data_IF_969217435984
#
_entry.id   IF_969217435984
#
_cell.length_a   1.000
_cell.length_b   1.000
_cell.length_c   1.000
_cell.angle_alpha   90.00
_cell.angle_beta   90.00
_cell.angle_gamma   90.00
#
_symmetry.space_group_name_H-M   'P 1'
#
loop_
_entity.id
_entity.type
_entity.pdbx_description
1 polymer ?
#
# COMPACT_ATOMS: atom_id res chain seq x y z
N UNK A 1 16.01 9.93 10.88
CA UNK A 1 17.40 9.36 10.68
C UNK A 1 18.07 10.01 10.46
N UNK A 2 19.83 10.06 10.42
CA UNK A 2 21.26 10.70 10.34
C UNK A 2 21.95 9.84 10.35
N UNK A 3 22.68 9.90 8.87
CA UNK A 3 23.77 9.20 8.44
C UNK A 3 24.64 9.75 8.54
N UNK A 4 25.83 9.05 8.72
CA UNK A 4 27.09 9.52 9.22
C UNK A 4 28.14 9.15 7.68
N UNK A 5 28.71 10.02 6.88
CA UNK A 5 29.98 9.51 5.95
C UNK A 5 30.94 10.30 6.05
N UNK A 6 31.67 10.12 5.78
CA UNK A 6 33.05 10.64 5.71
C UNK A 6 33.03 11.86 6.68
N UNK A 7 32.91 11.71 8.15
CA UNK A 7 33.14 12.68 9.24
C UNK A 7 32.07 13.66 8.65
N UNK A 8 30.77 13.70 7.51
CA UNK A 8 29.63 14.63 8.08
C UNK A 8 28.07 14.08 8.41
N UNK A 9 27.45 14.63 8.88
CA UNK A 9 26.26 14.03 9.09
C UNK A 9 24.78 14.42 8.42
N UNK A 10 24.09 13.58 7.72
CA UNK A 10 23.27 14.51 6.92
C UNK A 10 21.78 13.59 7.24
N UNK A 11 20.90 14.11 7.17
CA UNK A 11 19.09 13.26 7.08
C UNK A 11 19.53 12.11 5.87
N UNK A 12 18.58 11.23 6.19
CA UNK A 12 18.68 10.13 5.65
C UNK A 12 17.10 10.20 4.73
N UNK A 13 16.33 11.02 5.05
CA UNK A 13 14.90 11.05 4.47
C UNK A 13 14.34 12.59 5.09
N UNK A 14 13.35 12.86 4.17
CA UNK A 14 12.71 14.13 4.31
C UNK A 14 12.76 15.75 5.00
N UNK A 15 13.31 15.67 4.14
CA UNK A 15 13.86 17.10 3.19
C UNK A 15 12.79 18.02 2.86
N UNK A 16 12.68 19.32 2.83
CA UNK A 16 12.08 20.42 2.05
C UNK A 16 12.83 21.16 1.11
N UNK A 17 14.20 20.68 1.01
CA UNK A 17 15.30 21.65 0.33
C UNK A 17 15.03 21.46 -1.23
N UNK A 18 14.79 22.57 -1.96
CA UNK A 18 14.68 22.16 -3.75
C UNK A 18 16.04 21.87 -3.92
N UNK A 19 16.07 21.16 -5.35
CA UNK A 19 17.15 20.90 -5.79
C UNK A 19 18.20 19.81 -5.26
N UNK A 20 17.76 19.16 -4.78
CA UNK A 20 18.40 17.65 -3.73
C UNK A 20 18.11 16.29 -5.00
N UNK A 21 18.84 16.18 -5.66
CA UNK A 21 18.56 14.75 -6.12
C UNK A 21 18.40 13.85 -5.19
N UNK A 22 17.89 13.44 -4.05
CA UNK A 22 17.10 12.25 -3.25
C UNK A 22 17.00 10.82 -4.14
N UNK A 23 16.31 10.93 -5.20
CA UNK A 23 16.35 9.98 -5.69
C UNK A 23 17.41 9.00 -6.03
N UNK A 24 18.59 9.88 -6.44
CA UNK A 24 20.03 8.72 -6.60
C UNK A 24 20.38 8.18 -5.66
N UNK A 25 19.57 7.90 -4.25
CA UNK A 25 19.68 7.35 -2.87
C UNK A 25 18.89 6.44 -2.69
N UNK A 26 17.90 6.93 -3.57
CA UNK A 26 16.81 5.72 -3.57
C UNK A 26 16.52 4.46 -4.37
N UNK A 27 16.17 3.13 -4.18
CA UNK A 27 16.05 2.32 -4.90
C UNK A 27 14.49 2.05 -5.40
N UNK A 28 14.48 2.50 -6.71
CA UNK A 28 13.12 2.24 -7.72
C UNK A 28 12.90 1.27 -7.59
N UNK A 29 11.57 0.89 -7.55
CA UNK A 29 10.82 -0.02 -7.25
C UNK A 29 10.37 -0.74 -8.50
N UNK A 30 10.76 -1.90 -8.87
CA UNK A 30 9.89 -2.22 -10.18
C UNK A 30 9.37 -3.53 -10.37
N UNK A 31 8.91 -4.40 -9.23
CA UNK A 31 8.22 -4.99 -9.19
C UNK A 31 7.27 -4.70 -8.02
N UNK A 32 6.17 -3.75 -7.94
CA UNK A 32 5.46 -3.54 -7.16
C UNK A 32 4.47 -4.71 -6.32
N UNK A 33 4.59 -5.87 -7.11
CA UNK A 33 3.38 -6.98 -6.71
C UNK A 33 4.47 -7.52 -5.52
N UNK A 34 5.39 -7.16 -4.85
CA UNK A 34 6.67 -7.82 -3.70
C UNK A 34 5.90 -7.34 -2.81
N UNK A 35 5.05 -6.30 -2.78
CA UNK A 35 4.85 -5.52 -1.21
C UNK A 35 2.74 -6.06 -1.15
N UNK A 36 2.94 -6.14 -0.36
CA UNK A 36 1.26 -7.00 0.25
C UNK A 36 0.47 -5.63 -0.06
N UNK A 37 1.36 -4.70 1.24
CA UNK A 37 0.39 -3.87 1.83
C UNK A 37 1.20 -2.57 2.36
N UNK A 38 1.08 -1.73 1.49
CA UNK A 38 1.79 0.09 1.34
C UNK A 38 0.58 0.37 2.06
N UNK A 39 0.91 1.41 2.80
CA UNK A 39 -0.37 2.47 3.70
C UNK A 39 0.38 4.19 4.00
N UNK A 40 -0.55 4.43 3.82
CA UNK A 40 -0.12 6.30 4.09
C UNK A 40 -1.47 6.35 5.63
N UNK A 41 -0.42 6.89 6.42
CA UNK A 41 -1.13 6.91 8.39
C UNK A 41 -1.66 8.52 8.23
N UNK A 42 -2.94 8.59 8.28
CA UNK A 42 -3.30 10.22 8.47
C UNK A 42 -4.14 10.24 9.61
N UNK A 43 -4.86 11.30 9.75
CA UNK A 43 -5.56 11.86 11.05
C UNK A 43 -7.29 12.21 10.37
N UNK A 44 -8.23 11.49 11.19
CA UNK A 44 -9.31 10.94 10.77
C UNK A 44 -10.07 13.11 10.40
N UNK A 45 -9.48 13.80 10.74
CA UNK A 45 -9.63 15.26 10.26
C UNK A 45 -9.42 15.82 9.15
N UNK A 46 -9.04 14.73 8.32
CA UNK A 46 -8.16 15.15 7.00
C UNK A 46 -8.71 14.38 6.15
N UNK A 47 -9.59 13.35 6.23
CA UNK A 47 -9.95 12.27 5.95
C UNK A 47 -10.90 13.03 4.71
N UNK A 48 -11.32 13.50 4.72
CA UNK A 48 -12.47 14.28 3.46
C UNK A 48 -11.57 14.63 2.09
N UNK A 49 -10.52 15.93 2.39
CA UNK A 49 -9.90 16.43 1.25
C UNK A 49 -9.41 14.97 1.14
N UNK A 50 -9.06 13.98 1.75
CA UNK A 50 -7.75 13.11 0.88
C UNK A 50 -8.98 12.11 -0.17
N UNK A 51 -10.39 12.05 0.71
CA UNK A 51 -10.55 11.22 -0.23
C UNK A 51 -10.82 11.88 -1.88
N UNK A 52 -11.12 13.15 -1.98
CA UNK A 52 -11.60 14.04 -2.66
C UNK A 52 -10.32 14.04 -3.51
N UNK A 53 -9.24 14.44 -3.19
CA UNK A 53 -7.58 15.24 -3.85
C UNK A 53 -6.65 14.21 -3.58
N UNK A 54 -6.58 13.36 -3.21
CA UNK A 54 -5.66 12.15 -2.70
C UNK A 54 -4.76 12.67 -1.73
N UNK A 55 -3.36 12.03 -1.99
CA UNK A 55 -2.52 11.88 -0.50
C UNK A 55 -1.45 13.25 -1.50
N UNK A 56 -1.08 14.17 -1.06
CA UNK A 56 -0.70 14.59 -1.28
C UNK A 56 1.15 14.87 -0.35
N UNK A 57 1.95 15.12 -1.33
CA UNK A 57 3.23 15.63 -0.81
C UNK A 57 3.76 16.55 -0.06
N UNK A 58 2.57 17.39 0.21
CA UNK A 58 2.57 18.54 0.75
C UNK A 58 3.90 19.45 0.67
N UNK A 59 4.68 19.85 1.99
CA UNK A 59 5.74 20.48 2.00
C UNK A 59 6.88 19.85 1.45
N UNK A 60 7.03 18.60 1.56
CA UNK A 60 8.23 17.68 1.30
C UNK A 60 8.04 17.10 -0.51
N UNK A 61 8.91 16.18 -1.12
CA UNK A 61 9.67 15.90 -1.89
C UNK A 61 8.73 14.83 -2.62
N UNK A 62 8.12 13.89 -1.27
CA UNK A 62 7.71 12.71 -1.73
C UNK A 62 6.27 12.54 -0.66
N UNK A 63 5.68 11.76 -1.15
CA UNK A 63 4.59 10.83 0.06
C UNK A 63 5.47 9.51 0.65
N UNK A 64 5.15 9.82 1.88
CA UNK A 64 5.79 8.87 2.71
C UNK A 64 4.45 7.54 2.79
N UNK A 65 4.96 6.61 2.53
CA UNK A 65 4.21 5.03 2.87
C UNK A 65 4.99 4.01 3.62
N UNK A 66 3.92 3.37 4.24
CA UNK A 66 4.75 2.34 4.65
C UNK A 66 4.08 1.06 4.43
N UNK A 67 5.19 -0.32 4.98
CA UNK A 67 5.02 -1.26 4.23
C UNK A 67 4.31 -1.97 5.03
N UNK A 68 3.10 -1.44 6.00
CA UNK A 68 2.15 -2.44 7.21
C UNK A 68 1.57 -1.11 7.70
N UNK A 69 0.87 -1.37 9.14
CA UNK A 69 -0.19 -0.82 9.57
C UNK A 69 0.69 -0.42 11.19
N UNK A 70 0.63 0.49 11.88
CA UNK A 70 1.69 0.83 12.92
C UNK A 70 0.78 -0.32 13.63
N UNK A 71 2.43 -1.03 14.70
CA UNK A 71 2.31 -2.29 15.09
C UNK A 71 2.58 -3.56 14.61
N UNK A 72 2.66 -3.05 13.29
CA UNK A 72 3.39 -4.32 12.74
C UNK A 72 4.94 -4.38 12.88
N UNK A 73 5.47 -5.49 13.55
CA UNK A 73 7.06 -5.55 13.30
C UNK A 73 7.66 -5.01 12.16
N UNK A 74 7.09 -5.32 10.96
CA UNK A 74 8.03 -4.70 9.84
C UNK A 74 7.58 -3.14 9.63
N UNK A 75 6.88 -2.25 10.39
CA UNK A 75 6.93 -1.43 10.72
C UNK A 75 7.66 -0.09 11.45
N UNK A 76 9.12 0.19 10.84
CA UNK A 76 10.19 1.03 11.52
C UNK A 76 10.56 1.64 11.85
N UNK A 77 9.60 2.85 10.67
CA UNK A 77 9.34 4.14 10.04
C UNK A 77 8.58 4.18 8.69
N UNK A 78 7.84 5.53 8.15
CA UNK A 78 6.87 5.40 7.44
C UNK A 78 5.64 6.38 7.79
N UNK A 79 5.39 5.87 9.14
CA UNK A 79 3.74 7.03 9.45
C UNK A 79 4.34 7.20 11.06
N UNK A 80 3.52 8.02 11.56
CA UNK A 80 3.16 8.46 13.09
C UNK A 80 2.71 7.90 13.75
N UNK A 81 2.99 6.74 15.10
CA UNK A 81 2.34 6.27 16.28
C UNK A 81 1.04 7.03 16.28
N UNK A 82 0.45 8.52 16.28
CA UNK A 82 -0.54 8.95 16.92
C UNK A 82 -1.62 8.95 15.31
N UNK A 83 -1.19 8.64 14.57
CA UNK A 83 -1.99 8.77 12.94
C UNK A 83 -3.48 7.34 13.55
N UNK A 84 -4.51 7.73 13.02
CA UNK A 84 -5.75 7.16 13.96
C UNK A 84 -6.24 6.13 12.39
N UNK A 85 -6.25 6.87 11.42
CA UNK A 85 -6.60 6.64 10.15
C UNK A 85 -5.33 5.96 8.74
N UNK A 86 -5.84 5.36 8.03
CA UNK A 86 -4.71 4.67 7.09
C UNK A 86 -5.54 3.89 5.66
N UNK A 87 -4.58 4.88 4.72
CA UNK A 87 -5.02 4.89 3.56
C UNK A 87 -4.19 3.70 2.86
N UNK A 88 -4.87 2.92 2.23
CA UNK A 88 -4.08 1.97 1.74
C UNK A 88 -3.69 1.98 0.08
N UNK A 89 -2.90 1.83 -0.47
CA UNK A 89 -2.42 1.73 -1.59
C UNK A 89 -2.48 1.07 -3.01
N UNK A 90 -3.03 0.93 -3.75
CA UNK A 90 -2.35 -0.10 -4.55
C UNK A 90 -1.40 0.26 -5.53
N UNK A 91 -0.28 0.27 -5.03
CA UNK A 91 0.84 0.50 -5.68
C UNK A 91 0.87 -0.13 -7.30
N UNK A 92 0.52 -1.44 -7.17
CA UNK A 92 0.38 -1.93 -8.64
C UNK A 92 -0.62 -1.10 -9.93
N UNK A 93 -1.84 -0.64 -9.60
CA UNK A 93 -2.60 0.19 -10.50
C UNK A 93 -1.59 1.43 -10.89
N UNK A 94 -0.91 2.03 -9.47
CA UNK A 94 -0.40 3.28 -9.42
C UNK A 94 0.82 2.89 -10.86
N UNK A 95 1.57 2.03 -10.63
CA UNK A 95 2.92 1.69 -10.93
C UNK A 95 2.37 1.09 -12.56
N UNK A 96 1.51 0.81 -13.07
CA UNK A 96 0.98 0.05 -14.10
C UNK A 96 0.78 1.89 -15.26
N UNK A 97 -0.25 2.62 -14.53
CA UNK A 97 -0.32 4.22 -14.81
C UNK A 97 1.01 4.91 -14.74
N UNK A 98 2.19 4.75 -14.85
CA UNK A 98 3.24 5.00 -14.82
C UNK A 98 3.70 5.85 -13.24
N UNK A 99 3.03 5.73 -11.98
CA UNK A 99 3.82 6.10 -11.30
C UNK A 99 4.58 5.78 -10.71
N UNK A 100 5.62 6.44 -10.77
CA UNK A 100 7.36 5.80 -10.24
C UNK A 100 7.17 5.53 -8.29
N UNK A 101 7.62 4.32 -7.92
CA UNK A 101 7.64 4.11 -6.33
C UNK A 101 9.07 3.89 -6.17
N UNK A 102 9.93 4.50 -4.79
CA UNK A 102 10.96 3.96 -4.69
C UNK A 102 10.87 3.80 -3.25
N UNK A 103 12.07 2.67 -2.84
CA UNK A 103 12.42 2.57 -1.30
C UNK A 103 13.68 3.35 -0.91
N UNK A 104 13.27 3.81 0.34
CA UNK A 104 14.56 4.20 1.04
C UNK A 104 15.32 3.05 2.03
N UNK A 105 16.52 3.34 2.03
CA UNK A 105 17.58 2.16 3.17
C UNK A 105 16.77 2.16 4.34
N UNK A 106 15.92 2.51 4.52
CA UNK A 106 15.48 2.15 6.06
C UNK A 106 13.54 1.69 5.98
N UNK A 107 13.49 1.56 4.62
CA UNK A 107 12.56 0.53 4.12
C UNK A 107 11.28 1.30 4.07
N UNK A 108 11.44 2.84 4.21
CA UNK A 108 10.10 3.89 3.57
C UNK A 108 9.83 3.65 2.26
N UNK A 109 8.63 3.30 1.91
CA UNK A 109 8.17 3.76 0.33
C UNK A 109 8.09 4.69 0.13
N UNK A 110 7.99 5.68 -0.82
CA UNK A 110 8.14 7.01 -1.15
C UNK A 110 7.65 7.19 -2.93
N UNK A 111 7.18 7.89 -3.08
CA UNK A 111 6.21 8.82 -4.07
C UNK A 111 6.10 9.87 -4.67
N UNK A 112 6.81 10.35 -5.87
CA UNK A 112 6.02 11.97 -6.02
C UNK A 112 4.81 12.35 -6.12
N UNK A 113 4.16 11.29 -6.90
CA UNK A 113 2.94 11.08 -7.28
C UNK A 113 2.92 11.79 -8.35
N UNK A 114 1.67 11.96 -9.12
CA UNK A 114 1.26 12.67 -10.45
C UNK A 114 1.46 14.32 -10.07
N UNK A 115 1.86 15.14 -10.30
CA UNK A 115 1.92 16.64 -9.59
C UNK A 115 2.32 17.05 -8.04
N UNK A 116 2.79 15.80 -7.64
CA UNK A 116 2.79 16.06 -6.01
C UNK A 116 1.85 15.43 -5.72
N UNK A 117 0.69 14.63 -6.11
CA UNK A 117 -0.32 14.18 -5.93
C UNK A 117 -0.84 12.93 -6.32
N UNK A 118 -1.03 11.63 -4.58
CA UNK A 118 -1.93 10.31 -5.31
C UNK A 118 -3.13 10.08 -5.63
N UNK A 119 -3.37 10.31 -6.88
CA UNK A 119 -5.48 10.10 -6.65
C UNK A 119 -5.92 9.09 -5.93
N UNK A 120 -7.19 9.79 -5.47
CA UNK A 120 -7.85 8.36 -5.21
C UNK A 120 -8.48 7.35 -5.99
N UNK A 121 -8.21 7.39 -7.03
CA UNK A 121 -8.02 6.21 -7.84
C UNK A 121 -7.15 4.50 -7.70
N UNK A 122 -5.95 5.42 -7.19
CA UNK A 122 -5.02 4.35 -6.65
C UNK A 122 -5.56 4.38 -5.02
N UNK A 123 -6.42 4.21 -4.48
CA UNK A 123 -6.09 3.74 -2.78
C UNK A 123 -6.86 2.17 -3.29
N UNK A 124 -7.06 1.08 -2.51
CA UNK A 124 -7.39 -0.03 -2.29
C UNK A 124 -8.73 0.34 -0.97
N UNK A 125 -8.42 0.90 -0.01
CA UNK A 125 -9.31 0.91 1.54
C UNK A 125 -9.30 2.21 1.93
N UNK A 126 -9.50 2.29 3.01
CA UNK A 126 -9.23 3.13 3.81
C UNK A 126 -10.10 2.67 5.32
N UNK A 127 -8.83 2.83 6.02
CA UNK A 127 -9.28 2.12 7.57
C UNK A 127 -9.00 2.72 8.64
N UNK A 128 -9.69 2.34 10.02
CA UNK A 128 -9.52 3.37 11.18
C UNK A 128 -8.19 2.37 11.98
N UNK A 129 -8.26 2.58 13.29
CA UNK A 129 -7.12 1.93 14.12
C UNK A 129 -7.54 0.41 14.28
N UNK A 130 -9.13 0.38 14.46
CA UNK A 130 -9.63 -0.78 14.65
C UNK A 130 -10.06 -1.72 13.47
N UNK A 131 -9.70 -1.70 12.62
CA UNK A 131 -9.19 -1.86 11.03
C UNK A 131 -10.77 -2.17 10.72
N UNK A 132 -11.73 -1.19 10.85
CA UNK A 132 -13.25 -1.31 10.24
C UNK A 132 -12.73 -0.31 8.91
N UNK A 133 -13.40 -0.57 7.53
CA UNK A 133 -13.42 0.10 6.53
C UNK A 133 -14.37 0.97 6.43
N UNK A 134 -13.66 2.28 6.38
CA UNK A 134 -14.05 3.63 6.58
C UNK A 134 -14.69 4.12 4.49
N UNK A 135 -13.81 3.38 3.95
CA UNK A 135 -14.01 3.65 2.49
C UNK A 135 -13.46 2.28 1.92
N UNK A 136 -13.97 1.88 0.52
CA UNK A 136 -13.81 0.82 -0.19
C UNK A 136 -13.48 1.54 -1.82
N UNK A 137 -12.65 1.21 -2.59
CA UNK A 137 -12.54 1.64 -3.79
C UNK A 137 -13.22 0.78 -4.38
N UNK A 138 -13.99 1.26 -5.49
CA UNK A 138 -14.56 0.87 -6.45
C UNK A 138 -13.45 -0.65 -7.07
N UNK A 139 -14.57 -2.12 -6.96
CA UNK A 139 -14.11 -3.22 -7.83
C UNK A 139 -14.15 -2.88 -9.31
N UNK A 140 -12.66 -2.91 -10.09
CA UNK A 140 -13.21 -3.34 -11.46
C UNK A 140 -14.07 -4.84 -11.71
N UNK A 141 -13.90 -6.04 -11.42
CA UNK A 141 -14.81 -7.03 -11.22
C UNK A 141 -14.65 -8.13 -9.76
N UNK A 142 -15.45 -8.39 -10.15
CA UNK A 142 -15.45 -9.86 -8.83
C UNK A 142 -15.45 -11.11 -9.25
N UNK A 143 -14.33 -11.80 -8.93
CA UNK A 143 -14.12 -13.58 -9.49
C UNK A 143 -15.34 -14.28 -8.48
N UNK A 144 -15.72 -15.15 -9.03
CA UNK A 144 -16.36 -15.66 -7.67
C UNK A 144 -15.70 -17.30 -8.66
N UNK A 145 -15.07 -17.79 -7.35
CA UNK A 145 -14.66 -19.30 -7.18
C UNK A 145 -15.78 -20.28 -6.92
N UNK A 146 -15.70 -21.28 -7.46
CA UNK A 146 -16.43 -22.38 -7.18
C UNK A 146 -15.53 -23.52 -6.95
N UNK A 147 -15.72 -24.58 -6.43
CA UNK A 147 -14.82 -25.54 -5.94
C UNK A 147 -15.53 -26.96 -5.95
N UNK A 148 -15.24 -27.74 -6.64
CA UNK A 148 -15.42 -29.33 -6.34
C UNK A 148 -14.67 -29.76 -5.70
N UNK A 149 -15.33 -31.02 -4.38
CA UNK A 149 -14.03 -31.95 -4.28
C UNK A 149 -14.38 -33.23 -4.16
N UNK A 150 -13.37 -34.08 -3.77
CA UNK A 150 -14.03 -35.93 -3.61
C UNK A 150 -15.13 -35.40 -2.50
N UNK A 151 -16.06 -36.60 -2.45
CA UNK A 151 -17.29 -36.90 -1.51
C UNK A 151 -17.43 -38.32 -1.55
N UNK A 152 -17.62 -38.56 -0.46
CA UNK A 152 -17.83 -40.18 -0.23
C UNK A 152 -19.26 -39.87 -1.00
N UNK A 153 -20.39 -41.17 -0.96
CA UNK A 153 -21.71 -41.45 -1.81
C UNK A 153 -22.40 -40.83 -1.40
N UNK A 154 -22.40 -41.21 0.26
CA UNK A 154 -23.19 -40.57 1.21
C UNK A 154 -23.29 -38.67 2.30
N UNK A 155 -22.07 -38.27 1.42
CA UNK A 155 -21.67 -36.97 1.74
C UNK A 155 -21.63 -36.63 3.49
N UNK A 156 -21.34 -37.60 4.02
CA UNK A 156 -21.23 -37.83 5.41
C UNK A 156 -19.77 -37.44 5.85
N UNK A 157 -18.35 -38.52 4.86
CA UNK A 157 -17.40 -38.50 5.42
C UNK A 157 -16.21 -37.16 4.63
N UNK A 158 -15.37 -36.65 5.34
CA UNK A 158 -14.76 -35.78 5.03
C UNK A 158 -13.47 -37.31 4.85
N UNK A 159 -13.17 -37.30 3.61
CA UNK A 159 -11.29 -37.54 3.19
C UNK A 159 -10.48 -37.11 4.14
N UNK A 160 -9.38 -37.98 4.20
CA UNK A 160 -8.31 -37.44 5.09
C UNK A 160 -7.42 -36.41 4.41
N UNK A 161 -7.49 -36.68 3.01
CA UNK A 161 -7.18 -35.69 1.78
C UNK A 161 -8.07 -35.69 1.47
N UNK A 162 -8.35 -34.33 0.98
CA UNK A 162 -9.67 -33.55 0.14
C UNK A 162 -9.13 -33.29 -1.25
N UNK A 163 -9.31 -34.16 -2.31
CA UNK A 163 -8.97 -33.39 -3.79
C UNK A 163 -10.50 -32.49 -4.66
N UNK A 164 -9.67 -31.59 -4.66
CA UNK A 164 -10.40 -30.54 -6.16
C UNK A 164 -10.64 -31.50 -7.21
N UNK A 165 -11.67 -31.63 -7.74
CA UNK A 165 -12.15 -32.30 -9.30
C UNK A 165 -12.34 -31.47 -10.32
N UNK A 166 -12.71 -30.26 -10.20
CA UNK A 166 -13.17 -29.14 -10.56
C UNK A 166 -13.07 -27.66 -10.05
N UNK A 167 -12.88 -26.54 -11.03
CA UNK A 167 -12.15 -25.34 -10.47
C UNK A 167 -12.82 -24.32 -11.04
N UNK A 168 -14.38 -24.24 -11.23
CA UNK A 168 -14.50 -23.10 -12.16
C UNK A 168 -14.63 -21.57 -11.25
N UNK A 169 -14.50 -21.33 -12.34
CA UNK A 169 -13.91 -19.15 -11.53
C UNK A 169 -14.73 -18.32 -12.92
N UNK A 170 -15.84 -17.41 -12.24
CA UNK A 170 -16.70 -16.74 -13.15
C UNK A 170 -16.25 -15.45 -12.53
N UNK A 171 -15.95 -14.44 -14.09
CA UNK A 171 -15.97 -12.90 -14.21
C UNK A 171 -17.06 -12.36 -13.76
N UNK A 172 -17.43 -10.98 -12.79
CA UNK A 172 -18.21 -10.47 -12.85
C UNK A 172 -17.78 -8.86 -12.84
N UNK A 173 -17.99 -8.54 -13.83
CA UNK A 173 -17.76 -6.73 -14.19
C UNK A 173 -18.24 -5.80 -13.09
N UNK A 174 -18.37 -5.09 -12.42
CA UNK A 174 -18.92 -4.26 -11.34
C UNK A 174 -19.23 -3.05 -11.90
#
# INVERSE_FOLDING_TARGET
MITLENGFIRASQGHSIKGLEEEKLLIKITFPYKYSTIVHGTYSKVLEPILEQGLSKMARTHIHLAKGFTGDKKVISGMRGSCDVFVEVNVNRAAEDGVAFFESANGVVLTAGVDGYLPPKYFRCVRNKKQEVLHMAPLDFIVVFDFEAICDKDGNDKFEVQEIIEFPAVVIDC
#
